data_IF_092879297935
#
_entry.id   IF_092879297935
#
_cell.length_a   1.000
_cell.length_b   1.000
_cell.length_c   1.000
_cell.angle_alpha   90.00
_cell.angle_beta   90.00
_cell.angle_gamma   90.00
#
_symmetry.space_group_name_H-M   'P 1'
#
loop_
_entity.id
_entity.type
_entity.pdbx_description
1 polymer ?
#
# COMPACT_ATOMS: atom_id res chain seq x y z
N UNK A 1 7.51 -10.80 -11.03
CA UNK A 1 8.32 -11.67 -10.16
C UNK A 1 7.29 -12.99 -9.05
N UNK A 2 7.79 -13.84 -9.37
CA UNK A 2 7.20 -14.87 -8.91
C UNK A 2 7.76 -14.75 -7.17
N UNK A 3 6.59 -14.96 -6.05
CA UNK A 3 6.66 -14.53 -4.38
C UNK A 3 7.93 -15.45 -4.46
N UNK A 4 7.53 -17.13 -4.81
CA UNK A 4 8.53 -18.32 -4.87
C UNK A 4 10.09 -18.06 -5.07
N UNK A 5 10.53 -17.44 -5.71
CA UNK A 5 11.92 -16.68 -6.37
C UNK A 5 12.71 -15.41 -5.21
N UNK A 6 11.90 -15.22 -4.27
CA UNK A 6 12.41 -14.31 -3.30
C UNK A 6 13.28 -14.86 -1.88
N UNK A 7 14.04 -14.24 -1.63
CA UNK A 7 14.57 -14.56 -0.21
C UNK A 7 14.64 -14.58 1.00
N UNK A 8 15.10 -15.34 2.06
CA UNK A 8 14.58 -15.13 3.16
C UNK A 8 14.25 -14.38 3.77
N UNK A 9 15.12 -13.16 3.61
CA UNK A 9 15.17 -11.42 4.37
C UNK A 9 13.40 -11.01 4.07
N UNK A 10 13.13 -11.54 2.52
CA UNK A 10 11.92 -11.12 2.28
C UNK A 10 10.80 -11.83 3.06
N UNK A 11 10.90 -13.24 2.88
CA UNK A 11 9.79 -14.22 3.77
C UNK A 11 10.00 -13.56 5.25
N UNK A 12 11.08 -12.98 6.34
CA UNK A 12 10.67 -12.93 7.57
C UNK A 12 10.19 -11.32 7.82
N UNK A 13 10.65 -10.91 7.06
CA UNK A 13 9.95 -9.63 7.06
C UNK A 13 8.29 -9.17 6.54
N UNK A 14 7.70 -10.01 5.67
CA UNK A 14 6.58 -10.51 4.97
C UNK A 14 5.73 -11.18 6.34
N UNK A 15 6.59 -12.03 6.82
CA UNK A 15 5.73 -12.42 8.36
C UNK A 15 5.83 -11.89 9.64
N UNK A 16 6.82 -10.86 9.55
CA UNK A 16 6.27 -10.07 10.64
C UNK A 16 5.30 -8.95 10.13
N UNK A 17 5.49 -8.62 9.49
CA UNK A 17 4.30 -7.63 8.61
C UNK A 17 2.96 -8.42 8.81
N UNK A 18 2.90 -9.38 8.40
CA UNK A 18 1.51 -10.12 8.22
C UNK A 18 0.83 -10.20 9.70
N UNK A 19 1.93 -10.51 10.71
CA UNK A 19 1.24 -11.29 12.19
C UNK A 19 1.15 -9.26 13.03
N UNK A 20 1.85 -8.42 12.36
CA UNK A 20 1.66 -6.92 12.90
C UNK A 20 -0.25 -6.63 12.49
N UNK A 21 0.22 -6.76 11.25
CA UNK A 21 -1.43 -6.22 10.09
C UNK A 21 -2.96 -7.45 11.01
N UNK A 22 -2.77 -8.50 10.65
CA UNK A 22 -3.65 -9.19 11.27
C UNK A 22 -3.73 -8.88 13.08
N UNK A 23 -3.13 -8.34 13.52
CA UNK A 23 -2.95 -8.13 14.99
C UNK A 23 -3.77 -6.88 15.06
N UNK A 24 -3.84 -5.59 14.15
CA UNK A 24 -4.29 -4.71 13.84
C UNK A 24 -5.70 -5.25 13.07
N UNK A 25 -5.91 -5.69 12.28
CA UNK A 25 -7.24 -6.00 12.35
C UNK A 25 -8.16 -6.56 13.31
N UNK A 26 -7.74 -7.61 13.99
CA UNK A 26 -8.42 -7.90 14.93
C UNK A 26 -8.44 -6.96 15.95
N UNK A 27 -7.89 -5.81 16.24
CA UNK A 27 -7.96 -4.50 17.62
C UNK A 27 -9.27 -3.86 16.53
N UNK A 28 -9.18 -3.55 15.14
CA UNK A 28 -10.06 -2.70 14.51
C UNK A 28 -11.46 -3.48 14.15
N UNK A 29 -11.54 -4.59 14.70
CA UNK A 29 -12.81 -5.32 14.40
C UNK A 29 -12.99 -5.55 12.60
N UNK A 30 -11.81 -5.77 12.06
CA UNK A 30 -12.01 -6.09 10.57
C UNK A 30 -11.97 -7.22 10.22
N UNK A 31 -12.87 -8.18 9.21
CA UNK A 31 -12.81 -9.62 8.93
C UNK A 31 -11.68 -9.39 7.87
N UNK A 32 -10.52 -10.54 8.32
CA UNK A 32 -9.27 -10.61 7.17
C UNK A 32 -10.01 -10.86 5.77
N UNK A 33 -11.10 -11.27 5.26
CA UNK A 33 -11.34 -11.69 4.12
C UNK A 33 -11.83 -9.78 3.31
N UNK A 34 -12.18 -8.70 4.28
CA UNK A 34 -12.70 -7.70 4.18
C UNK A 34 -11.43 -6.80 3.46
N UNK A 35 -10.08 -7.29 4.33
CA UNK A 35 -9.34 -6.81 3.72
C UNK A 35 -8.57 -7.04 2.56
N UNK A 36 -8.62 -8.70 1.89
CA UNK A 36 -8.12 -9.16 1.41
C UNK A 36 -9.18 -8.89 -0.06
N UNK A 37 -10.33 -8.70 0.02
CA UNK A 37 -11.62 -7.79 -1.07
C UNK A 37 -11.14 -6.23 -1.57
N UNK A 38 -10.47 -5.95 -0.44
CA UNK A 38 -10.25 -4.29 -0.31
C UNK A 38 -9.03 -4.33 -1.41
N UNK A 39 -8.01 -5.30 -1.04
CA UNK A 39 -6.60 -5.70 -1.78
C UNK A 39 -7.08 -5.79 -3.25
N UNK A 40 -8.19 -6.42 -3.70
CA UNK A 40 -8.66 -7.41 -4.79
C UNK A 40 -9.62 -6.18 -5.51
N UNK A 41 -10.01 -4.96 -5.54
CA UNK A 41 -10.70 -4.06 -5.27
C UNK A 41 -9.05 -2.82 -5.85
N UNK A 42 -8.32 -3.01 -5.37
CA UNK A 42 -6.96 -2.07 -5.45
C UNK A 42 -6.82 -2.44 -7.38
N UNK A 43 -6.66 -3.59 -6.96
CA UNK A 43 -6.12 -4.26 -8.39
C UNK A 43 -7.06 -4.32 -9.30
N UNK A 44 -7.89 -4.47 -9.73
CA UNK A 44 -9.03 -4.38 -10.38
C UNK A 44 -9.17 -2.97 -10.68
N UNK A 45 -9.30 -1.85 -9.92
CA UNK A 45 -9.35 -0.79 -10.06
C UNK A 45 -8.51 -0.03 -10.81
N UNK A 46 -7.16 -0.43 -10.78
CA UNK A 46 -6.22 -0.14 -11.75
C UNK A 46 -6.21 -0.75 -12.74
N UNK A 47 -6.14 -1.85 -13.14
CA UNK A 47 -6.62 -1.88 -14.17
C UNK A 47 -7.48 -1.79 -15.09
N UNK A 48 -8.86 -1.45 -14.41
CA UNK A 48 -9.74 -0.63 -15.23
C UNK A 48 -9.48 1.23 -15.43
N UNK A 49 -8.54 1.75 -14.64
CA UNK A 49 -8.01 3.07 -14.79
C UNK A 49 -7.03 3.18 -15.58
N UNK A 50 -6.17 1.75 -15.60
CA UNK A 50 -5.09 1.91 -17.52
C UNK A 50 -6.12 1.23 -18.49
N UNK A 51 -6.80 0.27 -18.43
CA UNK A 51 -7.30 0.60 -20.20
C UNK A 51 -8.41 1.56 -20.68
N UNK A 52 -8.75 2.03 -19.53
CA UNK A 52 -9.33 3.53 -19.76
C UNK A 52 -7.92 4.79 -20.14
N UNK A 53 -7.38 4.58 -19.14
CA UNK A 53 -5.72 5.44 -20.15
C UNK A 53 -5.02 5.10 -20.99
N UNK A 54 -4.89 3.96 -21.59
CA UNK A 54 -5.13 3.30 -23.10
C UNK A 54 -5.83 3.34 -23.85
N UNK A 55 -7.30 3.85 -23.43
CA UNK A 55 -8.26 4.36 -24.96
C UNK A 55 -8.07 5.59 -25.08
N UNK A 56 -8.03 6.00 -23.95
CA UNK A 56 -8.44 7.83 -23.93
C UNK A 56 -7.46 8.87 -23.29
N UNK A 57 -5.89 8.50 -23.31
CA UNK A 57 -4.87 9.18 -22.97
C UNK A 57 -5.52 9.80 -21.82
N UNK A 58 -6.15 9.73 -20.58
CA UNK A 58 -6.90 10.54 -19.47
C UNK A 58 -6.78 9.49 -18.69
N UNK A 59 -6.72 9.98 -17.04
CA UNK A 59 -7.38 8.94 -16.35
C UNK A 59 -8.91 9.00 -15.66
N UNK A 60 -9.87 8.63 -15.27
CA UNK A 60 -11.08 8.85 -15.42
C UNK A 60 -11.31 9.85 -14.33
N UNK A 61 -10.58 10.03 -13.15
CA UNK A 61 -10.32 11.15 -12.01
C UNK A 61 -9.37 11.69 -12.14
N UNK A 62 -8.94 12.64 -13.56
CA UNK A 62 -8.19 13.82 -13.75
C UNK A 62 -8.17 14.78 -12.70
N UNK A 63 -9.70 15.33 -12.52
CA UNK A 63 -10.17 16.24 -11.84
C UNK A 63 -9.89 16.34 -10.20
N UNK A 64 -8.96 17.32 -9.70
CA UNK A 64 -8.55 17.53 -8.13
C UNK A 64 -9.73 17.19 -7.48
N UNK A 65 -10.78 17.77 -7.48
CA UNK A 65 -11.80 18.36 -7.06
C UNK A 65 -13.10 16.77 -7.10
N UNK A 66 -13.16 16.18 -8.14
CA UNK A 66 -13.68 14.74 -8.07
C UNK A 66 -13.01 14.01 -7.11
N UNK A 67 -11.21 13.80 -7.59
CA UNK A 67 -10.29 13.23 -6.66
C UNK A 67 -10.96 12.68 -5.22
N UNK A 68 -10.71 14.46 -4.57
CA UNK A 68 -10.91 14.85 -3.69
C UNK A 68 -12.35 14.20 -3.19
N UNK A 69 -13.28 14.56 -3.67
CA UNK A 69 -14.74 14.15 -2.57
C UNK A 69 -14.87 12.71 -3.22
N UNK A 70 -14.53 12.29 -4.33
CA UNK A 70 -14.94 10.96 -4.41
C UNK A 70 -13.97 9.91 -3.76
N UNK A 71 -12.94 10.24 -3.64
CA UNK A 71 -12.09 9.20 -2.86
C UNK A 71 -11.36 9.78 -1.70
N UNK A 72 -10.79 10.87 -1.49
CA UNK A 72 -9.84 11.23 -0.46
C UNK A 72 -11.02 11.88 0.93
N UNK A 73 -12.36 12.01 0.51
CA UNK A 73 -13.44 12.65 1.50
C UNK A 73 -14.31 11.76 1.64
N UNK A 74 -13.74 10.27 1.52
CA UNK A 74 -14.95 9.24 1.30
C UNK A 74 -14.00 8.18 2.28
N UNK A 75 -14.88 8.16 3.48
CA UNK A 75 -13.75 7.37 4.58
C UNK A 75 -14.15 5.26 4.12
N UNK A 76 -15.01 4.95 3.69
CA UNK A 76 -15.37 4.14 3.55
C UNK A 76 -13.93 3.87 1.78
N UNK A 77 -14.12 4.37 1.36
CA UNK A 77 -13.25 4.12 -0.09
C UNK A 77 -11.85 4.59 0.39
N UNK A 78 -11.19 5.44 1.22
CA UNK A 78 -9.83 5.95 1.57
C UNK A 78 -9.70 4.44 2.59
N UNK A 79 -10.54 3.41 3.61
CA UNK A 79 -10.14 2.51 4.56
C UNK A 79 -9.91 1.56 3.98
N UNK A 80 -10.55 1.10 2.36
CA UNK A 80 -10.69 0.07 1.61
C UNK A 80 -8.85 0.59 0.89
N UNK A 81 -9.11 1.04 0.33
CA UNK A 81 -7.66 1.78 -0.66
C UNK A 81 -6.64 1.46 0.31
N UNK A 82 -6.25 2.03 1.75
CA UNK A 82 -5.05 1.76 2.58
C UNK A 82 -5.21 0.30 3.14
N UNK A 83 -6.30 -0.29 3.01
CA UNK A 83 -6.11 -2.17 3.25
C UNK A 83 -5.27 -2.56 1.68
N UNK A 84 -5.84 -2.26 1.10
CA UNK A 84 -5.27 -2.46 -0.24
C UNK A 84 -3.43 -2.39 -0.59
N UNK A 85 -3.37 -1.51 -0.34
CA UNK A 85 -2.03 -1.10 -0.32
C UNK A 85 -1.55 -1.65 0.73
N UNK A 86 -1.60 -1.85 2.07
CA UNK A 86 -0.84 -2.07 3.06
C UNK A 86 -0.84 -3.59 2.68
N UNK A 87 -1.93 -4.78 1.80
CA UNK A 87 -1.34 -5.51 1.21
C UNK A 87 -0.19 -5.82 0.03
N UNK A 88 -0.60 -4.52 -0.71
CA UNK A 88 0.37 -4.85 -1.49
C UNK A 88 1.67 -4.63 -1.20
N UNK A 89 2.20 -3.88 0.05
CA UNK A 89 3.49 -3.60 0.06
C UNK A 89 4.50 -5.07 0.17
N UNK A 90 3.86 -6.40 0.10
CA UNK A 90 4.76 -7.75 -0.21
C UNK A 90 4.23 -8.37 -1.24
N UNK A 91 3.36 -8.13 -2.21
CA UNK A 91 3.38 -8.84 -3.52
C UNK A 91 3.40 -7.76 -4.81
N UNK A 92 3.84 -7.33 -4.38
CA UNK A 92 4.38 -5.98 -5.70
C UNK A 92 5.49 -5.65 -5.48
N UNK A 93 6.31 -6.12 -6.70
CA UNK A 93 7.79 -6.34 -6.25
C UNK A 93 8.37 -4.58 -6.64
N UNK A 94 7.53 -3.54 -6.91
CA UNK A 94 8.16 -2.57 -6.92
C UNK A 94 7.44 -2.09 -5.53
N UNK A 95 6.51 -2.25 -4.86
CA UNK A 95 6.21 -1.40 -3.27
C UNK A 95 7.00 -2.49 -2.29
N UNK A 96 7.72 -3.32 -2.58
CA UNK A 96 8.68 -4.23 -1.81
C UNK A 96 9.73 -3.46 -1.76
N UNK A 97 10.41 -3.43 -3.13
CA UNK A 97 11.55 -2.45 -3.79
C UNK A 97 11.89 -1.12 -2.88
N UNK A 98 10.47 -0.40 -2.83
CA UNK A 98 10.51 1.17 -2.06
C UNK A 98 11.07 0.85 -0.66
N UNK A 99 10.31 -0.05 -0.07
CA UNK A 99 9.99 -0.48 1.59
C UNK A 99 11.28 -0.64 2.08
N UNK A 100 11.92 -1.28 1.05
CA UNK A 100 13.84 -2.37 1.31
C UNK A 100 14.65 -1.08 1.08
N UNK A 101 14.22 -0.16 0.50
CA UNK A 101 15.15 0.72 -0.27
C UNK A 101 15.35 1.58 1.19
N UNK A 102 13.86 2.16 1.51
CA UNK A 102 13.52 2.86 2.73
C UNK A 102 14.29 2.65 4.32
N UNK A 103 14.32 1.22 4.24
CA UNK A 103 14.71 0.71 5.75
C UNK A 103 16.28 0.31 5.47
N UNK A 104 16.55 0.08 4.39
CA UNK A 104 18.06 0.22 4.38
C UNK A 104 19.11 1.45 4.19
N UNK A 105 18.01 2.59 4.19
CA UNK A 105 18.59 3.75 4.20
C UNK A 105 18.45 4.57 5.43
N UNK A 106 17.07 4.01 6.38
CA UNK A 106 16.77 5.22 7.55
C UNK A 106 17.55 4.60 8.69
N UNK A 107 17.54 3.25 8.28
CA UNK A 107 18.51 1.80 9.45
C UNK A 107 19.95 2.01 9.82
N UNK A 108 20.32 3.02 8.85
CA UNK A 108 22.18 3.57 8.94
C UNK A 108 22.54 3.48 10.18
N UNK A 109 23.31 3.53 11.42
CA UNK A 109 23.74 3.68 12.14
C UNK A 109 23.68 4.54 12.74
N UNK A 110 24.46 5.76 11.73
CA UNK A 110 25.14 6.99 11.74
C UNK A 110 24.23 7.69 11.54
N UNK A 111 23.13 7.63 11.41
CA UNK A 111 22.31 9.19 11.01
C UNK A 111 21.09 9.30 12.39
N UNK A 112 21.84 10.35 12.53
CA UNK A 112 20.87 11.20 13.54
C UNK A 112 19.84 11.91 12.95
N UNK A 113 18.87 11.43 12.75
CA UNK A 113 17.94 12.05 12.51
C UNK A 113 16.60 12.74 13.23
N UNK A 114 16.86 14.27 13.26
CA UNK A 114 15.97 14.91 14.19
C UNK A 114 14.73 15.00 13.91
N UNK A 115 14.22 15.36 12.14
CA UNK A 115 12.86 15.04 11.56
C UNK A 115 12.88 14.23 10.92
N UNK A 116 11.57 13.79 10.40
CA UNK A 116 11.36 13.38 9.56
C UNK A 116 9.53 13.69 8.70
N UNK A 117 9.73 13.99 7.27
CA UNK A 117 8.50 14.06 6.65
C UNK A 117 8.37 13.53 5.42
N UNK A 118 7.35 12.48 5.55
CA UNK A 118 6.70 12.21 4.72
C UNK A 118 5.67 12.53 3.67
N UNK A 119 5.96 12.74 1.97
CA UNK A 119 4.81 13.54 1.48
C UNK A 119 3.88 12.08 0.47
N UNK A 120 2.71 12.08 1.11
CA UNK A 120 1.70 11.16 -0.12
C UNK A 120 2.22 10.04 0.72
N UNK A 121 2.13 9.60 2.22
CA UNK A 121 2.20 8.69 3.12
C UNK A 121 1.96 7.29 2.94
N UNK A 122 0.53 7.40 2.56
CA UNK A 122 -0.35 6.18 1.88
C UNK A 122 -1.01 5.86 3.26
N UNK A 123 -0.44 4.23 3.15
CA UNK A 123 -0.43 3.37 4.34
C UNK A 123 -0.18 3.78 5.36
N UNK A 124 0.80 4.88 5.55
CA UNK A 124 1.83 5.08 6.89
C UNK A 124 2.44 4.08 7.32
N UNK A 125 2.64 3.03 6.76
CA UNK A 125 3.85 1.73 6.74
C UNK A 125 5.38 2.36 7.47
N UNK A 126 5.70 3.18 6.84
CA UNK A 126 7.37 3.91 6.80
C UNK A 126 7.57 4.82 8.10
N UNK A 127 6.09 4.99 9.00
CA UNK A 127 6.95 5.18 10.23
C UNK A 127 7.52 4.76 11.58
#
# INVERSE_FOLDING_TARGET
RLISKQNKVYFNRAEDFSKKFLKYLRKENVPVKSAVNSYLKLCFDMFESHKYFMKHNKYPLADEKDAYKKVYNNIKVMKSYMFGLAISQFLWSTHYAMYSFFIKNITKKNLKIKNYLEIGSGHGLFF
#
